data_IF_810424541426
#
_entry.id   IF_810424541426
#
_cell.length_a   1.000
_cell.length_b   1.000
_cell.length_c   1.000
_cell.angle_alpha   90.00
_cell.angle_beta   90.00
_cell.angle_gamma   90.00
#
_symmetry.space_group_name_H-M   'P 1'
#
loop_
_entity.id
_entity.type
_entity.pdbx_description
1 polymer ?
#
# COMPACT_ATOMS: atom_id res chain seq x y z
N UNK A 1 -22.67 42.48 -29.78
CA UNK A 1 -23.00 41.46 -30.45
C UNK A 1 -24.19 40.20 -29.79
N UNK A 2 -24.71 39.73 -30.14
CA UNK A 2 -25.66 39.01 -29.78
C UNK A 2 -25.49 37.42 -29.75
N UNK A 3 -25.61 36.44 -29.13
CA UNK A 3 -25.93 35.11 -29.88
C UNK A 3 -26.82 34.88 -30.49
N UNK A 4 -26.53 34.23 -31.76
CA UNK A 4 -27.32 33.89 -32.94
C UNK A 4 -28.41 32.75 -32.57
N UNK A 5 -29.54 33.23 -32.94
CA UNK A 5 -30.82 32.44 -32.53
C UNK A 5 -30.48 31.00 -32.68
N UNK A 6 -30.00 29.97 -33.15
CA UNK A 6 -30.06 28.81 -33.34
C UNK A 6 -28.69 28.46 -32.16
N UNK A 7 -28.21 29.16 -31.86
CA UNK A 7 -27.31 28.91 -30.81
C UNK A 7 -27.67 29.45 -29.55
N UNK A 8 -26.87 28.52 -28.71
CA UNK A 8 -26.69 28.09 -27.13
C UNK A 8 -25.22 28.78 -26.03
N UNK A 9 -25.61 29.76 -26.01
CA UNK A 9 -25.11 30.07 -24.47
C UNK A 9 -24.73 29.31 -23.14
N UNK A 10 -24.30 29.37 -22.51
CA UNK A 10 -23.90 28.86 -21.36
C UNK A 10 -25.23 27.98 -20.60
N UNK A 11 -25.99 29.14 -20.19
CA UNK A 11 -27.17 29.24 -19.62
C UNK A 11 -28.83 28.37 -20.31
N UNK A 12 -28.02 28.67 -21.35
CA UNK A 12 -29.20 27.68 -22.45
C UNK A 12 -28.56 26.19 -22.62
N UNK A 13 -27.13 25.77 -23.00
CA UNK A 13 -26.72 24.83 -22.87
C UNK A 13 -26.54 23.76 -21.47
N UNK A 14 -26.61 24.66 -20.46
CA UNK A 14 -26.86 23.93 -19.04
C UNK A 14 -28.53 23.34 -19.05
N UNK A 15 -29.30 24.03 -19.49
CA UNK A 15 -30.82 23.64 -19.24
C UNK A 15 -30.92 22.64 -20.46
N UNK A 16 -30.29 22.54 -21.06
CA UNK A 16 -30.44 21.41 -23.09
C UNK A 16 -29.83 20.11 -22.00
N UNK A 17 -28.81 20.59 -21.25
CA UNK A 17 -27.77 19.34 -20.95
C UNK A 17 -28.15 18.71 -20.14
N UNK A 18 -29.02 19.39 -19.66
CA UNK A 18 -29.66 18.91 -17.82
C UNK A 18 -28.37 19.27 -16.31
N UNK A 19 -27.69 20.02 -16.60
CA UNK A 19 -26.82 20.19 -15.57
C UNK A 19 -26.98 20.94 -14.94
N UNK A 20 -26.31 20.69 -13.45
CA UNK A 20 -26.27 21.10 -12.29
C UNK A 20 -26.78 22.72 -12.16
N UNK A 21 -25.68 22.84 -12.70
CA UNK A 21 -25.71 25.02 -13.18
C UNK A 21 -24.64 25.32 -14.01
N UNK A 22 -24.93 26.31 -14.58
CA UNK A 22 -23.71 27.30 -15.30
C UNK A 22 -22.50 26.70 -15.00
N UNK A 23 -22.17 26.80 -13.97
CA UNK A 23 -20.52 26.35 -13.44
C UNK A 23 -20.13 25.43 -13.86
N UNK A 24 -21.38 24.22 -13.63
CA UNK A 24 -20.49 22.88 -14.56
C UNK A 24 -20.34 22.79 -15.95
N UNK A 25 -21.30 23.43 -16.72
CA UNK A 25 -21.01 24.12 -18.12
C UNK A 25 -19.32 24.75 -18.02
N UNK A 26 -19.52 25.72 -17.85
CA UNK A 26 -17.66 26.36 -17.72
C UNK A 26 -16.84 25.78 -17.34
N UNK A 27 -16.93 24.66 -16.00
CA UNK A 27 -15.91 24.09 -16.22
C UNK A 27 -15.86 22.82 -17.03
N UNK A 28 -16.75 22.11 -17.61
CA UNK A 28 -16.63 21.22 -18.54
C UNK A 28 -15.87 22.05 -20.01
N UNK A 29 -16.40 23.51 -20.53
CA UNK A 29 -16.03 23.75 -21.39
C UNK A 29 -14.03 23.89 -20.82
N UNK A 30 -13.79 24.48 -20.08
CA UNK A 30 -12.01 24.88 -19.60
C UNK A 30 -11.61 23.42 -19.61
N UNK A 31 -12.32 22.22 -18.99
CA UNK A 31 -11.31 21.22 -19.05
C UNK A 31 -11.04 20.78 -20.65
N UNK A 32 -11.83 20.56 -21.27
CA UNK A 32 -11.96 20.74 -23.07
C UNK A 32 -11.02 20.87 -23.33
N UNK A 33 -11.18 22.71 -23.34
CA UNK A 33 -10.32 23.34 -24.10
C UNK A 33 -8.67 23.21 -23.61
N UNK A 34 -8.44 22.77 -22.37
CA UNK A 34 -7.02 22.26 -21.75
C UNK A 34 -6.51 21.40 -22.52
N UNK A 35 -7.63 19.97 -22.60
CA UNK A 35 -7.35 18.94 -23.36
C UNK A 35 -7.12 18.71 -24.59
N UNK A 36 -7.80 20.08 -25.42
CA UNK A 36 -7.53 20.04 -26.58
C UNK A 36 -6.08 20.91 -26.86
N UNK A 37 -5.77 21.60 -25.65
CA UNK A 37 -4.18 22.78 -25.92
C UNK A 37 -3.12 21.38 -25.75
N UNK A 38 -3.55 20.64 -25.03
CA UNK A 38 -2.40 19.37 -24.62
C UNK A 38 -1.85 18.22 -25.23
N UNK A 39 -2.89 18.04 -26.37
CA UNK A 39 -3.11 16.79 -27.44
C UNK A 39 -4.01 15.65 -26.71
N UNK A 40 -4.62 15.50 -25.44
CA UNK A 40 -5.29 15.33 -24.95
C UNK A 40 -6.70 14.99 -24.62
N UNK A 41 -7.88 15.52 -25.86
CA UNK A 41 -8.96 15.48 -26.28
C UNK A 41 -9.62 13.91 -26.06
N UNK A 42 -10.70 13.79 -25.80
CA UNK A 42 -11.87 13.15 -24.95
C UNK A 42 -12.92 13.23 -25.98
N UNK A 43 -13.41 11.91 -26.36
CA UNK A 43 -14.71 11.77 -26.99
C UNK A 43 -15.93 12.46 -26.14
N UNK A 44 -16.13 12.40 -25.02
CA UNK A 44 -16.41 13.14 -24.15
C UNK A 44 -16.85 14.51 -23.82
N UNK A 45 -15.48 14.72 -24.00
CA UNK A 45 -15.20 16.61 -23.58
C UNK A 45 -16.18 17.27 -24.84
N UNK A 46 -17.13 18.29 -24.51
CA UNK A 46 -17.31 19.22 -24.83
C UNK A 46 -16.77 20.13 -26.54
N UNK A 47 -17.24 20.21 -27.33
CA UNK A 47 -16.77 20.60 -28.27
C UNK A 47 -16.03 22.31 -28.61
N UNK A 48 -15.48 22.44 -29.47
CA UNK A 48 -14.94 24.10 -29.08
C UNK A 48 -16.43 24.76 -29.62
N UNK A 49 -16.36 25.75 -29.51
CA UNK A 49 -17.44 27.39 -29.14
C UNK A 49 -17.40 27.19 -30.74
N UNK A 50 -18.74 27.57 -31.47
CA UNK A 50 -18.83 27.65 -32.75
C UNK A 50 -18.26 29.36 -32.67
N UNK A 51 -18.48 30.05 -31.88
CA UNK A 51 -18.24 31.02 -32.19
C UNK A 51 -18.14 31.90 -30.32
N UNK A 52 -18.21 33.07 -30.81
CA UNK A 52 -18.15 34.03 -29.35
C UNK A 52 -19.25 34.84 -29.46
N UNK A 53 -19.96 35.45 -28.37
CA UNK A 53 -20.97 36.69 -28.31
C UNK A 53 -20.17 37.78 -27.36
N UNK A 54 -19.20 38.07 -27.82
CA UNK A 54 -18.42 39.22 -26.70
C UNK A 54 -17.47 38.28 -26.31
N UNK A 55 -17.18 38.53 -25.33
CA UNK A 55 -16.09 37.16 -24.31
C UNK A 55 -17.01 35.95 -24.09
N UNK A 56 -18.50 35.34 -24.35
CA UNK A 56 -19.37 34.48 -24.07
C UNK A 56 -19.03 33.47 -25.05
N UNK A 57 -18.82 32.45 -24.91
CA UNK A 57 -18.49 31.47 -26.21
C UNK A 57 -20.00 30.75 -26.32
N UNK A 58 -20.70 30.88 -27.40
CA UNK A 58 -21.87 29.97 -27.64
C UNK A 58 -21.78 28.66 -28.91
N UNK A 59 -22.09 27.45 -28.47
CA UNK A 59 -22.56 26.47 -29.78
C UNK A 59 -23.59 26.47 -30.32
N UNK A 60 -23.82 25.63 -31.65
CA UNK A 60 -25.21 25.53 -32.40
C UNK A 60 -25.69 24.14 -32.16
N UNK A 61 -26.85 24.69 -31.82
CA UNK A 61 -27.69 23.08 -31.38
C UNK A 61 -27.53 22.03 -32.63
N UNK A 62 -27.26 22.54 -33.59
CA UNK A 62 -26.74 20.94 -34.02
C UNK A 62 -25.12 20.40 -33.85
N UNK A 63 -24.54 21.14 -33.55
CA UNK A 63 -23.31 20.98 -32.75
C UNK A 63 -23.94 20.38 -31.48
N UNK A 64 -24.26 20.73 -30.40
CA UNK A 64 -24.15 20.10 -29.18
C UNK A 64 -25.43 18.85 -29.36
N UNK A 65 -26.00 18.73 -30.81
CA UNK A 65 -26.78 17.52 -30.67
C UNK A 65 -26.51 16.45 -31.11
N UNK A 66 -25.28 16.58 -31.87
CA UNK A 66 -24.59 15.83 -32.32
C UNK A 66 -23.51 15.26 -32.06
N UNK A 67 -22.98 16.36 -30.72
CA UNK A 67 -21.77 16.09 -29.71
C UNK A 67 -22.61 14.96 -28.73
N UNK A 68 -23.51 15.80 -28.43
CA UNK A 68 -24.72 14.75 -27.39
C UNK A 68 -24.66 13.54 -27.54
N UNK A 69 -25.41 13.47 -29.01
CA UNK A 69 -25.85 11.60 -29.94
C UNK A 69 -24.41 10.89 -29.53
N UNK A 70 -23.72 11.65 -29.67
CA UNK A 70 -21.71 10.99 -29.94
C UNK A 70 -21.33 10.67 -28.35
N UNK A 71 -21.94 10.98 -27.63
CA UNK A 71 -21.24 11.12 -26.19
C UNK A 71 -21.14 10.02 -25.19
N UNK A 72 -20.04 9.98 -24.33
CA UNK A 72 -20.03 8.44 -23.76
C UNK A 72 -20.64 9.14 -22.46
N UNK A 73 -22.03 8.00 -22.01
CA UNK A 73 -22.82 8.58 -21.59
C UNK A 73 -22.03 8.54 -20.01
N UNK A 74 -22.13 9.23 -18.74
CA UNK A 74 -21.75 8.92 -17.32
C UNK A 74 -22.92 8.10 -16.94
N UNK A 75 -22.15 6.60 -16.42
CA UNK A 75 -22.68 5.85 -16.49
C UNK A 75 -23.44 4.93 -17.26
N UNK A 76 -22.69 4.37 -18.30
CA UNK A 76 -22.85 3.20 -19.38
C UNK A 76 -22.67 1.69 -18.47
N UNK A 77 -23.82 1.24 -19.14
CA UNK A 77 -23.57 -0.54 -19.33
C UNK A 77 -22.10 -0.44 -19.96
N UNK A 78 -21.10 -0.74 -19.27
CA UNK A 78 -19.58 -1.01 -19.41
C UNK A 78 -19.48 -2.36 -20.64
N UNK A 79 -20.29 -2.75 -19.52
CA UNK A 79 -20.69 -4.36 -20.10
C UNK A 79 -21.82 -4.66 -21.87
N UNK A 80 -21.07 -5.39 -22.61
CA UNK A 80 -21.60 -5.25 -24.06
C UNK A 80 -22.57 -6.29 -24.30
N UNK A 81 -22.98 -6.20 -24.80
CA UNK A 81 -24.15 -7.34 -25.34
C UNK A 81 -23.29 -8.43 -25.94
N UNK A 82 -22.17 -8.50 -26.44
CA UNK A 82 -21.27 -9.75 -26.32
C UNK A 82 -20.13 -10.06 -25.46
N UNK A 83 -20.81 -9.72 -24.23
CA UNK A 83 -19.98 -10.21 -22.79
C UNK A 83 -18.76 -9.23 -22.76
N UNK A 84 -18.07 -8.70 -23.40
CA UNK A 84 -17.02 -7.83 -23.19
C UNK A 84 -17.34 -7.01 -22.35
N UNK A 85 -15.85 -6.40 -21.71
CA UNK A 85 -16.31 -4.93 -21.31
C UNK A 85 -15.43 -3.67 -21.52
N UNK A 86 -15.79 -2.17 -21.90
CA UNK A 86 -15.25 -1.12 -21.81
C UNK A 86 -14.13 -0.83 -20.72
N UNK A 87 -13.07 -0.77 -20.64
CA UNK A 87 -12.23 0.21 -19.96
C UNK A 87 -12.81 1.33 -19.98
N UNK A 88 -12.50 2.18 -18.66
CA UNK A 88 -12.89 3.86 -18.68
C UNK A 88 -11.89 4.26 -18.71
N UNK A 89 -10.37 3.76 -18.90
CA UNK A 89 -9.53 4.73 -18.83
C UNK A 89 -8.60 4.64 -20.61
N UNK A 90 -8.43 3.42 -21.02
CA UNK A 90 -7.61 3.23 -22.25
C UNK A 90 -8.93 3.37 -23.51
N UNK A 91 -10.24 3.08 -23.08
CA UNK A 91 -11.27 2.93 -24.23
C UNK A 91 -11.49 1.62 -24.68
N UNK A 92 -10.88 0.09 -24.65
CA UNK A 92 -10.66 -0.73 -25.12
C UNK A 92 -11.31 -1.53 -24.59
N UNK A 93 -12.05 -2.30 -25.35
CA UNK A 93 -12.36 -3.49 -25.45
C UNK A 93 -12.51 -5.07 -24.55
N UNK A 94 -12.41 -5.31 -23.54
CA UNK A 94 -11.61 -6.42 -22.78
C UNK A 94 -12.28 -7.18 -22.51
N UNK A 95 -12.36 -8.80 -22.46
CA UNK A 95 -12.83 -9.88 -22.06
C UNK A 95 -12.98 -8.91 -20.22
N UNK A 96 -14.07 -9.52 -19.32
CA UNK A 96 -14.44 -9.41 -18.01
C UNK A 96 -12.91 -9.86 -17.15
N UNK A 97 -12.59 -11.05 -17.47
CA UNK A 97 -11.41 -11.27 -16.58
C UNK A 97 -10.12 -10.31 -16.68
N UNK A 98 -10.49 -9.44 -17.63
CA UNK A 98 -9.02 -8.28 -17.58
C UNK A 98 -9.52 -7.07 -16.66
N UNK A 99 -10.47 -7.48 -16.16
CA UNK A 99 -10.80 -6.26 -15.18
C UNK A 99 -10.59 -6.79 -13.56
N UNK A 100 -10.76 -6.08 -12.42
CA UNK A 100 -10.83 -6.45 -11.29
C UNK A 100 -12.39 -7.14 -10.63
N UNK A 101 -12.75 -7.68 -9.56
CA UNK A 101 -14.08 -7.79 -9.37
C UNK A 101 -13.79 -7.00 -7.80
N UNK A 102 -14.90 -6.54 -7.70
CA UNK A 102 -15.26 -5.71 -6.27
C UNK A 102 -16.70 -6.05 -5.86
N UNK A 103 -17.02 -6.32 -4.23
CA UNK A 103 -18.46 -6.49 -3.90
C UNK A 103 -18.82 -5.02 -3.48
N UNK A 104 -20.09 -4.45 -3.88
CA UNK A 104 -20.81 -3.60 -4.00
C UNK A 104 -21.44 -3.14 -2.18
N UNK A 105 -20.84 -2.52 -1.45
CA UNK A 105 -21.32 -2.37 0.12
C UNK A 105 -22.22 -1.87 0.05
N UNK A 106 -23.44 -1.65 -0.74
CA UNK A 106 -25.04 -1.42 -0.58
C UNK A 106 -25.80 -2.89 -0.99
N UNK A 107 -25.72 -3.22 -2.03
CA UNK A 107 -26.20 -4.38 -2.33
C UNK A 107 -25.45 -6.15 -2.06
N UNK A 108 -24.63 -6.15 -2.05
CA UNK A 108 -23.68 -7.39 -1.70
C UNK A 108 -22.86 -8.18 -3.06
N UNK A 109 -23.49 -7.21 -4.09
CA UNK A 109 -23.45 -7.99 -5.69
C UNK A 109 -21.65 -7.68 -5.66
N UNK A 110 -21.16 -8.98 -6.59
CA UNK A 110 -19.73 -8.62 -7.04
C UNK A 110 -19.84 -8.14 -8.76
N UNK A 111 -18.93 -6.38 -8.52
CA UNK A 111 -19.23 -5.85 -9.69
C UNK A 111 -17.93 -5.83 -10.64
N UNK A 112 -17.56 -5.56 -11.60
CA UNK A 112 -16.39 -5.65 -12.47
C UNK A 112 -15.64 -3.68 -12.23
N UNK A 113 -14.58 -3.22 -11.79
CA UNK A 113 -13.98 -2.29 -11.85
C UNK A 113 -14.50 -1.85 -13.39
N UNK A 114 -14.04 -0.36 -13.47
CA UNK A 114 -14.23 0.02 -14.35
C UNK A 114 -12.94 0.31 -15.63
N UNK A 115 -11.65 0.19 -14.74
CA UNK A 115 -10.76 0.37 -15.52
C UNK A 115 -10.02 -1.44 -15.67
N UNK A 116 -9.53 -1.66 -16.70
CA UNK A 116 -8.60 -2.50 -16.79
C UNK A 116 -7.58 -2.86 -15.62
N UNK A 117 -7.18 -4.29 -15.34
CA UNK A 117 -6.19 -4.61 -14.59
C UNK A 117 -4.96 -3.76 -14.62
N UNK A 118 -4.54 -3.43 -16.38
CA UNK A 118 -2.65 -3.03 -16.46
C UNK A 118 -3.44 -1.14 -16.45
N UNK A 119 -4.76 -0.93 -16.77
CA UNK A 119 -4.88 0.60 -16.18
C UNK A 119 -4.67 0.94 -14.87
N UNK A 120 -5.13 0.32 -13.76
CA UNK A 120 -5.73 0.15 -12.62
C UNK A 120 -3.96 0.48 -12.16
N UNK A 121 -2.95 -0.94 -12.66
CA UNK A 121 -1.54 -1.08 -12.39
C UNK A 121 -0.88 0.02 -12.95
N UNK A 122 -0.97 0.78 -13.87
CA UNK A 122 -0.43 2.07 -13.95
C UNK A 122 -0.73 3.46 -13.33
N UNK A 123 -2.18 3.17 -12.98
CA UNK A 123 -2.32 4.39 -11.95
C UNK A 123 -1.47 4.31 -10.41
N UNK A 124 -1.38 2.88 -9.88
CA UNK A 124 -0.81 2.48 -8.54
C UNK A 124 0.64 3.04 -8.93
N UNK A 125 1.34 2.24 -9.88
CA UNK A 125 3.06 2.44 -10.45
C UNK A 125 2.95 4.67 -10.08
N UNK A 126 2.32 4.91 -10.97
CA UNK A 126 2.49 6.88 -10.81
C UNK A 126 2.35 7.06 -9.55
N UNK A 127 1.17 6.40 -8.62
CA UNK A 127 1.05 6.79 -7.29
C UNK A 127 2.18 6.35 -6.62
N UNK A 128 2.90 5.72 -6.26
CA UNK A 128 4.18 4.67 -5.90
C UNK A 128 5.02 6.24 -6.17
N UNK A 129 5.68 6.33 -7.97
CA UNK A 129 6.63 7.39 -7.99
C UNK A 129 6.52 8.97 -8.00
N UNK A 130 5.20 9.16 -7.50
CA UNK A 130 4.56 10.11 -6.76
C UNK A 130 4.61 10.63 -5.77
N UNK A 131 5.23 9.62 -4.75
CA UNK A 131 4.87 9.24 -3.17
C UNK A 131 5.91 8.24 -2.94
N UNK A 132 7.19 8.69 -3.29
CA UNK A 132 8.43 7.37 -3.02
C UNK A 132 8.71 7.08 -1.09
N UNK A 133 8.31 8.00 -0.71
CA UNK A 133 8.27 8.08 1.20
C UNK A 133 7.45 6.63 1.71
N UNK A 134 6.10 6.91 1.22
CA UNK A 134 5.00 6.15 1.24
C UNK A 134 5.10 5.30 0.67
N UNK A 135 5.79 4.86 -0.17
CA UNK A 135 5.86 3.54 -0.71
C UNK A 135 6.92 2.97 -0.44
N UNK A 136 7.47 3.05 0.03
CA UNK A 136 9.19 2.57 0.40
C UNK A 136 8.70 2.37 2.52
N UNK A 137 7.67 3.55 3.33
CA UNK A 137 6.90 2.93 4.40
C UNK A 137 6.19 1.63 4.59
N UNK A 138 5.26 2.00 3.33
CA UNK A 138 4.41 0.39 2.94
C UNK A 138 5.44 -0.71 3.02
N UNK A 139 6.58 -0.80 2.46
CA UNK A 139 7.10 -1.48 2.00
C UNK A 139 7.46 -2.15 3.28
N UNK A 140 8.39 -1.51 3.77
CA UNK A 140 9.08 -1.83 5.19
C UNK A 140 8.13 -2.25 6.80
N UNK A 141 6.99 -1.53 6.46
CA UNK A 141 6.04 -2.03 7.30
C UNK A 141 5.40 -3.82 6.75
N UNK A 142 5.55 -3.91 5.67
CA UNK A 142 5.02 -5.06 5.16
C UNK A 142 6.38 -6.53 5.40
N UNK A 143 7.66 -5.77 5.50
CA UNK A 143 8.60 -6.82 5.39
C UNK A 143 8.43 -7.06 6.64
N UNK A 144 8.49 -6.13 7.86
CA UNK A 144 8.46 -5.86 9.23
C UNK A 144 7.09 -7.65 9.96
N UNK A 145 6.05 -6.64 9.40
CA UNK A 145 4.99 -7.66 9.42
C UNK A 145 5.32 -9.32 8.76
N UNK A 146 5.97 -9.52 7.90
CA UNK A 146 6.37 -10.51 7.16
C UNK A 146 7.08 -10.94 7.97
N UNK A 147 8.27 -10.84 8.58
CA UNK A 147 9.61 -11.32 9.13
C UNK A 147 8.87 -11.52 10.87
N UNK A 148 7.96 -10.94 11.09
CA UNK A 148 7.45 -11.11 12.87
C UNK A 148 6.47 -12.93 12.63
N UNK A 149 5.56 -12.37 11.86
CA UNK A 149 5.01 -13.97 10.91
C UNK A 149 5.64 -14.95 10.71
N UNK A 150 6.75 -14.94 10.17
CA UNK A 150 7.55 -16.39 9.72
C UNK A 150 8.22 -16.57 11.29
N UNK A 151 8.91 -15.90 12.06
CA UNK A 151 9.44 -15.55 13.40
C UNK A 151 8.39 -16.88 14.33
N UNK A 152 7.00 -16.28 14.53
CA UNK A 152 6.01 -16.96 15.36
C UNK A 152 5.91 -18.19 14.96
N UNK A 153 6.19 -18.34 13.60
CA UNK A 153 5.69 -20.05 13.01
C UNK A 153 6.69 -20.69 13.12
N UNK A 154 8.21 -19.77 13.10
CA UNK A 154 9.13 -21.07 13.16
C UNK A 154 9.17 -21.42 14.63
N UNK A 155 8.74 -20.64 15.54
CA UNK A 155 8.92 -20.86 17.07
C UNK A 155 7.87 -21.42 17.39
N UNK A 156 6.60 -22.22 16.51
CA UNK A 156 5.59 -22.60 17.19
C UNK A 156 4.39 -21.70 18.47
N UNK A 157 4.36 -20.54 17.92
CA UNK A 157 4.08 -19.49 19.14
C UNK A 157 3.06 -18.50 17.83
N UNK A 158 2.13 -17.99 18.80
CA UNK A 158 1.74 -16.75 18.01
C UNK A 158 2.05 -15.42 18.17
N UNK A 159 1.74 -14.89 17.02
CA UNK A 159 2.18 -13.21 16.90
C UNK A 159 2.06 -12.31 18.31
N UNK A 160 1.16 -12.46 19.26
CA UNK A 160 0.49 -12.14 20.07
C UNK A 160 1.80 -12.34 21.14
N UNK A 161 1.97 -13.71 21.22
CA UNK A 161 3.02 -14.27 22.56
C UNK A 161 4.02 -13.62 21.63
N UNK A 162 4.68 -13.66 20.70
CA UNK A 162 6.17 -13.00 20.42
C UNK A 162 5.96 -11.34 20.94
N UNK A 163 5.05 -10.70 20.69
CA UNK A 163 5.33 -9.61 21.38
C UNK A 163 4.94 -9.13 22.67
N UNK A 164 3.98 -10.13 22.97
CA UNK A 164 4.22 -10.14 25.15
C UNK A 164 5.84 -10.47 25.29
N UNK A 165 6.37 -11.65 24.50
CA UNK A 165 7.71 -11.68 25.20
C UNK A 165 8.91 -10.64 24.41
N UNK A 166 8.55 -9.79 23.59
CA UNK A 166 9.40 -8.40 23.18
C UNK A 166 9.36 -7.49 24.63
N UNK A 167 8.25 -7.55 24.45
CA UNK A 167 7.67 -6.44 25.24
C UNK A 167 7.78 -6.59 27.48
N UNK A 168 7.83 -7.79 27.81
CA UNK A 168 7.79 -7.84 28.92
C UNK A 168 9.00 -8.18 29.82
N UNK A 169 10.27 -7.94 28.72
CA UNK A 169 11.83 -7.73 29.46
C UNK A 169 11.93 -6.26 29.02
N UNK A 170 11.45 -5.21 28.32
CA UNK A 170 11.81 -4.10 27.68
C UNK A 170 13.31 -4.00 27.02
N UNK A 171 13.00 -5.23 26.00
CA UNK A 171 14.44 -4.80 25.60
C UNK A 171 15.73 -5.71 26.22
N UNK A 172 15.39 -6.55 27.70
CA UNK A 172 17.04 -6.67 28.04
C UNK A 172 17.06 -8.25 27.57
N UNK A 173 18.05 -9.16 27.67
CA UNK A 173 18.66 -9.91 28.17
C UNK A 173 17.84 -10.98 29.29
N UNK A 174 17.15 -11.65 29.55
CA UNK A 174 16.48 -12.29 30.54
C UNK A 174 17.29 -13.08 31.67
N UNK A 175 18.47 -13.19 31.58
CA UNK A 175 19.86 -13.80 32.18
C UNK A 175 20.92 -12.87 32.43
N UNK A 176 21.57 -11.71 31.88
CA UNK A 176 22.28 -10.70 31.95
C UNK A 176 21.49 -9.40 32.64
N UNK A 177 20.24 -8.92 31.66
CA UNK A 177 19.89 -7.84 32.48
C UNK A 177 20.17 -7.11 31.36
N UNK A 178 20.99 -7.13 30.49
CA UNK A 178 21.68 -5.90 29.44
C UNK A 178 21.07 -6.05 28.22
N UNK A 179 20.99 -4.65 27.57
CA UNK A 179 20.10 -4.49 26.30
C UNK A 179 20.91 -4.34 25.06
N UNK A 180 20.67 -5.31 24.26
CA UNK A 180 22.11 -5.57 23.69
C UNK A 180 21.72 -4.92 22.25
N UNK A 181 22.82 -4.42 21.45
CA UNK A 181 22.68 -3.21 20.30
C UNK A 181 22.09 -4.09 19.29
N UNK A 182 22.80 -5.42 19.27
CA UNK A 182 21.80 -6.58 18.39
C UNK A 182 20.57 -6.61 18.41
N UNK A 183 20.21 -6.55 18.99
CA UNK A 183 18.83 -7.19 19.46
C UNK A 183 18.37 -8.70 20.27
N UNK A 184 17.32 -9.12 20.84
CA UNK A 184 17.34 -10.38 21.33
C UNK A 184 16.89 -11.54 20.34
N UNK A 185 17.19 -12.86 20.68
CA UNK A 185 17.20 -13.96 20.38
C UNK A 185 16.13 -14.59 20.96
N UNK A 186 15.01 -15.35 20.47
CA UNK A 186 14.12 -16.21 20.68
C UNK A 186 15.06 -17.46 21.74
N UNK A 187 15.04 -17.77 22.97
CA UNK A 187 15.76 -18.94 23.45
C UNK A 187 14.66 -19.78 23.24
N UNK A 188 15.00 -21.22 22.94
CA UNK A 188 14.27 -21.85 23.00
C UNK A 188 14.79 -23.91 23.38
N UNK A 189 13.82 -23.97 23.78
CA UNK A 189 14.71 -25.50 24.41
C UNK A 189 14.91 -26.86 23.11
N UNK A 190 16.40 -27.14 23.13
CA UNK A 190 16.41 -27.87 21.86
C UNK A 190 15.79 -29.18 21.54
N UNK A 191 15.17 -29.94 22.96
CA UNK A 191 14.59 -30.87 23.15
C UNK A 191 12.75 -30.83 22.67
N UNK A 192 12.32 -30.17 23.85
CA UNK A 192 10.49 -30.03 23.46
C UNK A 192 10.56 -28.55 22.44
N UNK A 193 11.31 -27.86 21.91
CA UNK A 193 10.60 -26.54 20.76
C UNK A 193 10.07 -26.07 21.83
N UNK A 194 9.94 -25.96 23.01
CA UNK A 194 9.32 -24.66 23.92
C UNK A 194 10.34 -23.56 24.21
N UNK A 195 9.75 -22.24 23.65
CA UNK A 195 10.22 -21.09 23.97
C UNK A 195 10.71 -20.86 25.51
N UNK A 196 11.87 -20.36 25.81
CA UNK A 196 12.22 -20.20 27.14
C UNK A 196 12.03 -18.62 27.55
N UNK A 197 12.51 -18.30 26.65
CA UNK A 197 12.74 -16.56 27.03
C UNK A 197 13.44 -15.57 25.43
N UNK A 198 13.74 -14.50 26.18
CA UNK A 198 14.80 -13.63 25.38
C UNK A 198 16.04 -13.30 25.82
N UNK A 199 17.03 -13.87 24.78
CA UNK A 199 18.46 -13.77 25.32
C UNK A 199 19.51 -12.78 24.36
N UNK A 200 20.04 -12.23 24.88
CA UNK A 200 21.21 -11.54 24.15
C UNK A 200 22.15 -12.83 23.39
N UNK A 201 23.02 -12.76 22.26
CA UNK A 201 23.37 -12.95 21.66
C UNK A 201 24.81 -14.31 22.22
N UNK A 202 25.36 -13.50 23.27
CA UNK A 202 26.67 -14.24 24.00
C UNK A 202 25.99 -14.71 24.88
N UNK A 203 24.57 -14.50 25.80
CA UNK A 203 23.82 -15.24 26.44
C UNK A 203 23.40 -16.59 26.15
N UNK A 204 22.56 -16.26 24.74
CA UNK A 204 22.04 -17.70 23.95
C UNK A 204 22.98 -18.60 23.34
N UNK A 205 24.51 -17.96 22.79
CA UNK A 205 25.06 -19.09 22.63
C UNK A 205 26.04 -19.61 23.76
N UNK A 206 26.36 -18.78 24.83
CA UNK A 206 26.78 -19.40 26.56
C UNK A 206 26.13 -20.46 26.35
N UNK A 207 24.85 -20.24 26.47
CA UNK A 207 23.51 -21.41 27.41
C UNK A 207 24.15 -23.13 26.25
N UNK A 208 23.43 -22.43 25.01
CA UNK A 208 24.13 -23.62 23.89
C UNK A 208 25.27 -24.14 23.75
N UNK A 209 26.65 -23.68 24.77
CA UNK A 209 27.76 -24.25 24.62
C UNK A 209 28.31 -25.25 25.72
N UNK A 210 26.99 -24.77 26.99
CA UNK A 210 27.09 -26.12 28.33
C UNK A 210 26.21 -27.03 27.79
N UNK A 211 26.00 -27.11 26.33
CA UNK A 211 24.55 -27.99 25.90
C UNK A 211 23.21 -28.18 26.87
N UNK A 212 22.64 -26.76 26.98
CA UNK A 212 21.39 -26.46 27.93
C UNK A 212 22.10 -27.41 28.95
N UNK A 213 22.56 -28.24 29.74
CA UNK A 213 23.02 -28.76 31.07
C UNK A 213 23.08 -28.04 32.24
N UNK A 214 22.20 -27.95 32.77
CA UNK A 214 22.31 -26.88 34.00
C UNK A 214 23.68 -27.30 35.22
N UNK A 215 24.35 -28.99 35.01
CA UNK A 215 24.89 -29.36 36.08
C UNK A 215 26.41 -29.18 35.38
N UNK A 216 26.21 -28.96 34.13
CA UNK A 216 27.76 -28.62 33.56
C UNK A 216 28.30 -27.09 33.84
N UNK A 217 26.78 -26.50 33.75
CA UNK A 217 26.97 -25.13 34.23
C UNK A 217 27.30 -24.98 35.89
N UNK A 218 26.75 -25.21 36.66
CA UNK A 218 26.61 -25.62 38.09
C UNK A 218 28.74 -26.24 38.69
N UNK A 219 29.09 -27.37 37.48
CA UNK A 219 30.35 -27.95 37.74
C UNK A 219 31.76 -26.74 37.16
N UNK A 220 31.02 -25.65 35.85
CA UNK A 220 31.70 -24.53 35.68
C UNK A 220 32.01 -23.18 36.41
N UNK A 221 31.19 -23.23 37.52
CA UNK A 221 30.89 -22.57 38.78
C UNK A 221 31.68 -22.40 39.60
N UNK A 222 31.12 -23.71 39.54
CA UNK A 222 32.62 -24.24 40.98
C UNK A 222 34.05 -24.35 40.63
N UNK A 223 34.50 -24.62 39.00
CA UNK A 223 35.70 -24.28 38.50
C UNK A 223 36.18 -22.90 38.92
N UNK A 224 35.48 -22.17 38.70
CA UNK A 224 36.01 -20.78 38.75
C UNK A 224 36.14 -20.12 40.28
N UNK A 225 35.07 -20.79 41.14
CA UNK A 225 35.11 -20.11 42.63
C UNK A 225 36.54 -20.63 42.90
N UNK A 226 36.60 -22.30 42.44
CA UNK A 226 38.16 -22.67 43.20
C UNK A 226 39.09 -22.20 42.82
N UNK A 227 39.09 -21.31 41.30
CA UNK A 227 39.88 -21.02 40.37
C UNK A 227 40.78 -19.50 41.46
N UNK A 228 39.74 -18.74 41.64
CA UNK A 228 39.86 -17.93 42.38
C UNK A 228 40.61 -17.65 43.67
N UNK A 229 40.03 -19.19 44.35
CA UNK A 229 40.67 -19.43 45.34
C UNK A 229 42.24 -19.93 45.25
N UNK A 230 42.61 -20.52 44.52
CA UNK A 230 44.03 -21.08 44.02
C UNK A 230 44.82 -19.51 43.33
N UNK A 231 44.18 -18.85 43.09
CA UNK A 231 44.84 -18.04 42.49
C UNK A 231 45.59 -17.09 43.44
N UNK A 232 45.17 -17.26 44.70
CA UNK A 232 46.02 -16.49 45.75
C UNK A 232 47.50 -17.50 45.89
N UNK A 233 47.34 -18.09 45.13
CA UNK A 233 48.66 -18.82 45.41
C UNK A 233 49.51 -19.83 43.68
N UNK A 234 48.86 -19.14 42.94
CA UNK A 234 49.42 -18.99 41.55
C UNK A 234 50.21 -17.47 41.00
N UNK A 235 51.39 -17.31 40.27
CA UNK A 235 52.08 -16.03 39.61
C UNK A 235 51.24 -15.74 38.79
N UNK A 236 50.65 -14.59 38.92
CA UNK A 236 49.54 -13.70 37.42
C UNK A 236 50.64 -13.83 36.20
N UNK A 237 50.13 -14.28 34.90
CA UNK A 237 50.30 -14.49 33.78
C UNK A 237 50.78 -13.10 33.57
N UNK A 238 52.13 -12.22 33.62
CA UNK A 238 52.98 -11.00 32.99
C UNK A 238 52.52 -11.20 31.44
N UNK A 239 51.87 -9.97 31.20
CA UNK A 239 51.60 -9.80 29.28
C UNK A 239 50.61 -10.23 28.84
N UNK A 240 48.97 -10.48 29.34
CA UNK A 240 48.27 -10.80 28.76
C UNK A 240 47.26 -9.14 28.36
N UNK A 241 47.48 -8.57 27.23
CA UNK A 241 46.87 -7.73 26.56
C UNK A 241 45.49 -7.92 26.05
#
# INVERSE_FOLDING_TARGET
MTIPPNALGYAALTKRMGWASVRAATVMNSRAKRRRENGTSRPGDLPAPDGYAGQSPYWFESTVDDWAAGRPRVGVERDRPDGLRQCSKCDTVKPPSEFHTYSDGRTGEVRLMAKCKACHLGVALAWNQRNPERAAAATARWKQRTRKRYKARLYGITEDQLVALEAAHDGRCQICGEVPDDGLAVDHDHGTGHVRGLLCRTCNVGLGAFGDDPRLMMAAIRYLEESRERADHHPAITGIA
#
